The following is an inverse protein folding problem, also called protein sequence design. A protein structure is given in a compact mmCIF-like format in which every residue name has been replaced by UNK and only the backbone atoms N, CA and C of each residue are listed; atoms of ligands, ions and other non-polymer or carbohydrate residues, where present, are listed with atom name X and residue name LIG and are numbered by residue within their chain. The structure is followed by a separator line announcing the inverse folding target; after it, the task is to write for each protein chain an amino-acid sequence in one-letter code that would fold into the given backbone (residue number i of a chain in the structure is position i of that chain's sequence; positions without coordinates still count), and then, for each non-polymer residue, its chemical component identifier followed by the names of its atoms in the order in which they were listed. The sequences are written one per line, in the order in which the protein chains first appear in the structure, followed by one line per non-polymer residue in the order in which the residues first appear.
data_IF_746290953717
#
_entry.id   IF_746290953717
#
_cell.length_a   1.000
_cell.length_b   1.000
_cell.length_c   1.000
_cell.angle_alpha   90.00
_cell.angle_beta   90.00
_cell.angle_gamma   90.00
#
_symmetry.space_group_name_H-M   'P 1'
#
loop_
_entity.id
_entity.type
_entity.pdbx_description
1 polymer ?
#
# COMPACT_ATOMS: atom_id res chain seq x y z
N UNK A 1 -2.96 -20.13 -18.70
CA UNK A 1 -3.44 -18.66 -18.54
C UNK A 1 -2.09 -18.04 -17.47
N UNK A 2 -1.74 -17.19 -17.83
CA UNK A 2 -0.37 -16.06 -17.37
C UNK A 2 -1.00 -15.46 -16.79
N UNK A 3 0.13 -15.21 -15.28
CA UNK A 3 -0.27 -14.19 -14.41
C UNK A 3 -0.29 -12.98 -14.73
N UNK A 4 -0.61 -12.13 -15.98
CA UNK A 4 -0.90 -10.86 -16.65
C UNK A 4 -2.54 -10.93 -16.93
N UNK A 5 -2.45 -11.95 -17.54
CA UNK A 5 -4.07 -12.41 -18.15
C UNK A 5 -5.01 -12.68 -17.21
N UNK A 6 -4.83 -13.14 -15.84
CA UNK A 6 -5.36 -13.81 -14.54
C UNK A 6 -5.61 -12.14 -14.31
N UNK A 7 -4.86 -11.57 -13.97
CA UNK A 7 -4.40 -9.68 -13.91
C UNK A 7 -6.13 -9.03 -14.42
N UNK A 8 -6.01 -9.28 -15.88
CA UNK A 8 -6.56 -8.54 -16.87
C UNK A 8 -8.15 -8.93 -16.71
N UNK A 9 -7.92 -10.29 -16.31
CA UNK A 9 -9.61 -11.29 -16.28
C UNK A 9 -10.12 -10.58 -14.94
N UNK A 10 -9.17 -10.21 -13.78
CA UNK A 10 -9.73 -9.72 -12.23
C UNK A 10 -10.44 -8.12 -12.29
N UNK A 11 -9.39 -7.52 -13.21
CA UNK A 11 -9.84 -6.24 -13.93
C UNK A 11 -11.48 -5.87 -14.51
N UNK A 12 -11.53 -7.20 -15.22
CA UNK A 12 -12.89 -7.57 -15.79
C UNK A 12 -13.91 -7.77 -14.85
N UNK A 13 -13.99 -8.69 -14.21
CA UNK A 13 -14.67 -9.16 -13.28
C UNK A 13 -15.15 -8.00 -12.36
N UNK A 14 -14.13 -7.60 -11.89
CA UNK A 14 -14.82 -6.22 -11.00
C UNK A 14 -15.01 -5.06 -11.47
N UNK A 15 -15.03 -4.79 -13.26
CA UNK A 15 -15.83 -3.34 -13.80
C UNK A 15 -16.84 -4.11 -14.45
N UNK A 16 -17.57 -5.50 -14.12
CA UNK A 16 -18.49 -5.64 -14.42
C UNK A 16 -19.70 -5.45 -13.10
N UNK A 17 -18.87 -5.41 -12.15
CA UNK A 17 -19.46 -5.57 -10.17
C UNK A 17 -18.86 -4.72 -9.78
N UNK A 18 -19.56 -3.44 -9.83
CA UNK A 18 -19.51 -1.72 -9.24
C UNK A 18 -19.88 -2.16 -7.51
N UNK A 19 -20.62 -2.94 -6.85
CA UNK A 19 -20.21 -3.32 -5.57
C UNK A 19 -19.28 -4.42 -5.01
N UNK A 20 -18.35 -4.67 -5.68
CA UNK A 20 -17.50 -5.41 -5.66
C UNK A 20 -17.38 -7.53 -5.58
N UNK A 21 -16.83 -8.24 -5.73
CA UNK A 21 -17.21 -9.31 -5.30
C UNK A 21 -16.22 -9.98 -3.85
N UNK A 22 -17.42 -10.94 -3.56
CA UNK A 22 -16.59 -11.31 -2.43
C UNK A 22 -15.71 -12.46 -2.75
N UNK A 23 -14.36 -12.50 -1.61
CA UNK A 23 -13.04 -13.61 -2.10
C UNK A 23 -13.95 -14.65 -2.81
N UNK A 24 -14.87 -15.75 -2.91
CA UNK A 24 -15.06 -16.59 -2.98
C UNK A 24 -15.72 -16.47 -4.71
N UNK A 25 -16.41 -15.81 -4.52
CA UNK A 25 -17.45 -15.13 -5.66
C UNK A 25 -16.32 -14.81 -7.03
N UNK A 26 -14.81 -13.92 -6.37
CA UNK A 26 -13.99 -13.64 -7.51
C UNK A 26 -13.16 -15.25 -7.77
N UNK A 27 -12.89 -15.51 -6.91
CA UNK A 27 -12.11 -16.97 -7.39
C UNK A 27 -13.23 -18.15 -8.10
N UNK A 28 -14.54 -18.08 -7.91
CA UNK A 28 -15.19 -18.74 -8.53
C UNK A 28 -15.48 -18.70 -10.31
N UNK A 29 -15.72 -17.06 -10.18
CA UNK A 29 -15.44 -16.25 -11.44
C UNK A 29 -13.71 -16.31 -12.22
N UNK A 30 -12.99 -16.50 -11.69
CA UNK A 30 -11.40 -16.96 -12.10
C UNK A 30 -11.33 -18.32 -12.67
N UNK A 31 -12.08 -19.31 -11.95
CA UNK A 31 -11.74 -20.87 -11.76
C UNK A 31 -10.31 -20.78 -11.26
N UNK A 32 -10.08 -19.82 -10.20
CA UNK A 32 -8.43 -20.19 -9.50
C UNK A 32 -8.41 -20.36 -7.97
N UNK A 33 -7.54 -20.75 -7.75
CA UNK A 33 -7.38 -21.41 -6.07
C UNK A 33 -7.11 -19.85 -5.00
N UNK A 34 -7.26 -19.95 -4.12
CA UNK A 34 -7.23 -18.58 -3.44
C UNK A 34 -5.78 -17.45 -3.42
N UNK A 35 -4.66 -18.58 -3.51
CA UNK A 35 -3.43 -18.03 -3.48
C UNK A 35 -3.81 -17.29 -4.98
N UNK A 36 -3.58 -17.61 -5.95
CA UNK A 36 -3.34 -17.42 -7.10
C UNK A 36 -4.42 -16.25 -7.20
N UNK A 37 -5.68 -16.36 -6.89
CA UNK A 37 -6.28 -15.15 -7.17
C UNK A 37 -6.03 -13.57 -6.13
N UNK A 38 -5.32 -13.50 -5.30
CA UNK A 38 -4.61 -13.05 -4.50
C UNK A 38 -3.73 -12.17 -4.94
N UNK A 39 -2.15 -13.29 -5.44
CA UNK A 39 -1.35 -12.88 -6.31
C UNK A 39 -1.84 -12.06 -7.94
N UNK A 40 -2.63 -12.86 -8.80
CA UNK A 40 -4.00 -12.03 -9.36
C UNK A 40 -4.23 -10.40 -9.32
N UNK A 41 -5.24 -10.48 -8.24
CA UNK A 41 -5.50 -9.24 -7.53
C UNK A 41 -4.39 -8.01 -7.32
N UNK A 42 -3.52 -8.82 -6.68
CA UNK A 42 -2.06 -7.86 -6.83
C UNK A 42 -1.78 -6.87 -7.68
N UNK A 43 -1.42 -7.99 -8.53
CA UNK A 43 -0.74 -7.46 -10.07
C UNK A 43 -1.66 -6.82 -10.92
N UNK A 44 -3.00 -7.31 -10.43
CA UNK A 44 -4.19 -6.13 -11.38
C UNK A 44 -4.11 -4.90 -10.92
N UNK A 45 -4.18 -4.88 -9.44
CA UNK A 45 -4.05 -3.75 -8.33
C UNK A 45 -2.46 -2.55 -9.03
N UNK A 46 -1.90 -3.40 -9.53
CA UNK A 46 -0.11 -2.45 -9.71
C UNK A 46 -0.44 -1.89 -10.91
N UNK A 47 -1.42 -2.53 -11.86
CA UNK A 47 -0.97 -2.32 -13.30
C UNK A 47 -2.42 -1.09 -13.52
N UNK A 48 -3.10 -1.20 -12.61
CA UNK A 48 -4.46 -0.30 -12.94
C UNK A 48 -4.00 1.24 -12.31
N UNK A 49 -3.22 0.93 -11.25
CA UNK A 49 -3.20 2.34 -10.43
C UNK A 49 -2.24 3.61 -11.51
N UNK A 50 -1.68 3.15 -12.33
CA UNK A 50 -1.20 4.68 -13.20
C UNK A 50 -2.31 4.87 -14.33
N UNK A 51 -3.43 4.57 -14.62
CA UNK A 51 -4.08 4.51 -14.99
C UNK A 51 -5.68 5.02 -14.43
N UNK A 52 -5.03 5.70 -13.08
CA UNK A 52 -6.49 6.44 -12.11
C UNK A 52 -7.58 5.14 -11.77
N UNK A 53 -7.02 3.99 -11.36
CA UNK A 53 -8.15 2.72 -10.62
C UNK A 53 -7.68 2.56 -9.55
N UNK A 54 -8.12 2.25 -8.44
CA UNK A 54 -7.81 1.87 -7.32
C UNK A 54 -8.36 0.33 -7.43
N UNK A 55 -7.86 -0.30 -6.86
CA UNK A 55 -8.14 -2.23 -6.92
C UNK A 55 -8.26 -2.45 -5.39
N UNK A 56 -8.50 -3.15 -4.62
CA UNK A 56 -8.29 -3.87 -3.35
C UNK A 56 -9.86 -4.17 -2.79
N UNK A 57 -9.41 -4.85 -1.23
CA UNK A 57 -10.72 -5.47 -0.59
C UNK A 57 -10.93 -4.29 0.42
N UNK A 58 -12.32 -4.03 0.60
CA UNK A 58 -12.39 -3.09 1.19
C UNK A 58 -12.99 -3.63 2.58
N UNK A 59 -12.62 -3.37 3.67
CA UNK A 59 -12.45 -4.38 4.91
C UNK A 59 -13.64 -4.28 5.46
N UNK A 60 -14.47 -3.15 5.13
CA UNK A 60 -16.14 -2.65 5.97
C UNK A 60 -17.25 -3.94 4.77
N UNK A 61 -17.10 -4.08 4.04
CA UNK A 61 -17.98 -4.87 2.95
C UNK A 61 -17.59 -6.53 2.68
N UNK A 62 -16.14 -6.58 3.27
CA UNK A 62 -15.43 -8.04 2.84
C UNK A 62 -15.17 -8.21 1.17
N UNK A 63 -15.18 -7.19 0.53
CA UNK A 63 -15.62 -7.68 -1.19
C UNK A 63 -14.09 -6.89 -1.93
N UNK A 64 -13.96 -7.48 -2.59
CA UNK A 64 -12.90 -6.96 -3.58
C UNK A 64 -13.04 -5.96 -4.09
N UNK A 65 -13.16 -4.49 -5.05
CA UNK A 65 -13.83 -3.81 -5.36
C UNK A 65 -12.64 -2.64 -6.37
N UNK A 66 -13.05 -2.38 -7.53
CA UNK A 66 -12.49 -1.31 -8.04
C UNK A 66 -13.13 -0.15 -8.38
N UNK A 67 -12.67 0.48 -7.84
CA UNK A 67 -12.73 1.94 -7.84
C UNK A 67 -12.07 2.77 -8.87
N UNK A 68 -13.05 3.55 -9.47
CA UNK A 68 -12.21 4.36 -10.35
C UNK A 68 -11.99 5.39 -9.85
N UNK A 69 -10.96 6.69 -10.45
CA UNK A 69 -10.68 7.75 -9.32
C UNK A 69 -10.67 9.35 -9.93
N UNK A 70 -11.05 8.90 -11.55
CA UNK A 70 -10.72 9.59 -12.67
C UNK A 70 -12.35 10.29 -12.40
N UNK A 71 -13.16 10.52 -11.60
CA UNK A 71 -14.10 11.15 -11.32
C UNK A 71 -14.45 11.48 -9.50
N UNK A 72 -13.74 12.81 -9.31
CA UNK A 72 -13.71 12.91 -7.97
C UNK A 72 -14.48 13.49 -7.33
N UNK A 73 -15.69 13.70 -7.76
CA UNK A 73 -16.83 14.31 -7.50
C UNK A 73 -17.84 13.94 -6.61
N UNK A 74 -18.01 12.41 -6.34
CA UNK A 74 -18.22 11.26 -6.11
C UNK A 74 -17.58 11.45 -4.15
N UNK A 75 -18.43 11.56 -3.19
CA UNK A 75 -17.75 12.03 -1.62
C UNK A 75 -17.62 10.42 -1.30
N UNK A 76 -18.62 9.21 -1.24
CA UNK A 76 -18.60 7.99 -1.23
C UNK A 76 -17.59 7.43 -1.92
N UNK A 77 -17.08 7.84 -2.70
CA UNK A 77 -15.89 6.72 -3.48
C UNK A 77 -14.17 7.24 -3.02
N UNK A 78 -14.17 8.69 -2.61
CA UNK A 78 -12.95 8.65 -2.20
C UNK A 78 -12.98 8.33 -0.44
N UNK A 79 -14.20 8.28 0.33
CA UNK A 79 -14.12 7.84 1.58
C UNK A 79 -13.77 6.39 1.60
N UNK A 80 -14.39 5.63 0.10
CA UNK A 80 -13.69 4.20 -0.09
C UNK A 80 -12.67 3.50 -0.44
N UNK A 81 -12.14 4.41 -1.21
CA UNK A 81 -10.68 4.32 -1.56
C UNK A 81 -9.76 4.56 -0.47
N UNK A 82 -9.89 5.90 0.54
CA UNK A 82 -9.08 5.94 1.92
C UNK A 82 -9.40 4.61 2.39
N UNK A 83 -10.38 4.03 2.68
CA UNK A 83 -10.59 3.00 3.34
C UNK A 83 -9.90 1.51 2.91
N UNK A 84 -10.18 1.37 1.73
CA UNK A 84 -9.10 0.33 1.07
C UNK A 84 -7.53 0.78 1.09
N UNK A 85 -7.25 1.67 0.87
CA UNK A 85 -5.60 2.33 1.36
C UNK A 85 -5.20 1.69 2.54
N UNK A 86 -6.14 2.45 3.90
CA UNK A 86 -5.45 2.04 5.16
C UNK A 86 -5.28 0.59 5.11
N UNK A 87 -6.31 -0.20 4.92
CA UNK A 87 -6.41 -1.78 4.69
C UNK A 87 -5.18 -1.93 4.29
N UNK A 88 -4.86 -2.02 3.11
CA UNK A 88 -3.18 -2.21 2.10
C UNK A 88 -2.03 -1.86 2.96
N UNK A 89 -2.30 -1.04 3.82
CA UNK A 89 -1.12 -0.66 4.62
C UNK A 89 -0.66 -1.12 5.98
N UNK A 90 -1.52 -1.97 6.11
CA UNK A 90 -1.50 -2.96 7.74
C UNK A 90 -1.04 -3.69 7.46
N UNK A 91 -0.70 -4.09 6.35
CA UNK A 91 0.07 -5.24 5.48
C UNK A 91 1.67 -5.02 4.74
N UNK A 92 2.12 -3.66 5.30
CA UNK A 92 2.96 -3.56 4.29
C UNK A 92 4.26 -3.65 3.91
N UNK A 93 4.81 -4.65 4.55
CA UNK A 93 5.66 -5.34 4.34
C UNK A 93 5.61 -6.17 3.11
N UNK A 94 4.40 -6.48 2.48
CA UNK A 94 4.36 -7.11 1.42
C UNK A 94 3.57 -6.40 0.57
N UNK A 95 3.26 -5.24 0.60
CA UNK A 95 2.27 -4.79 -0.24
C UNK A 95 2.77 -3.16 -0.58
N UNK A 96 4.23 -2.84 -0.30
CA UNK A 96 4.77 -1.41 -0.17
C UNK A 96 4.57 -0.80 -1.88
N UNK A 97 5.07 -1.72 -3.20
CA UNK A 97 4.82 -0.69 -4.15
C UNK A 97 3.61 -0.86 -4.47
N UNK A 98 2.60 -1.96 -4.57
CA UNK A 98 1.18 -1.38 -4.63
C UNK A 98 0.32 -0.14 -3.86
N UNK A 99 1.03 -0.33 -3.13
CA UNK A 99 0.20 1.15 -1.91
C UNK A 99 1.15 2.23 -2.46
N UNK A 100 2.39 2.26 -2.57
CA UNK A 100 2.59 3.43 -3.20
C UNK A 100 2.29 3.95 -4.48
N UNK A 101 2.17 3.17 -5.39
CA UNK A 101 1.64 3.40 -6.56
C UNK A 101 -0.09 3.98 -6.51
N UNK A 102 -1.30 3.11 -5.76
CA UNK A 102 -2.26 3.76 -5.45
C UNK A 102 -2.49 4.85 -4.81
N UNK A 103 -1.48 5.40 -3.70
CA UNK A 103 -1.18 6.63 -2.83
C UNK A 103 -0.85 7.93 -4.15
N UNK A 104 -0.26 7.27 -4.73
CA UNK A 104 -0.11 8.76 -5.97
C UNK A 104 -1.19 8.76 -7.04
N UNK A 105 -2.22 7.51 -7.00
CA UNK A 105 -3.04 7.55 -8.33
C UNK A 105 -3.76 8.45 -7.20
N UNK A 106 -4.12 8.43 -5.96
CA UNK A 106 -5.04 8.74 -5.08
C UNK A 106 -5.09 10.37 -4.90
N UNK A 107 -3.74 10.64 -4.90
CA UNK A 107 -2.89 11.95 -4.59
C UNK A 107 -3.23 12.81 -6.08
N UNK A 108 -2.94 12.24 -6.86
CA UNK A 108 -3.42 13.35 -8.04
C UNK A 108 -4.91 13.27 -8.45
N UNK A 109 -5.53 11.95 -8.46
CA UNK A 109 -6.90 12.45 -8.41
C UNK A 109 -8.07 13.65 -7.35
N UNK A 110 -7.41 13.38 -6.28
CA UNK A 110 -7.90 14.35 -4.99
C UNK A 110 -7.50 15.81 -4.42
N UNK A 111 -5.85 15.76 -5.27
CA UNK A 111 -5.17 16.65 -4.47
C UNK A 111 -4.71 16.90 -3.33
N UNK A 112 -4.65 15.92 -2.52
CA UNK A 112 -4.21 15.45 -1.39
C UNK A 112 -3.75 13.98 -1.56
N UNK A 113 -2.76 13.82 0.01
CA UNK A 113 -2.16 12.67 0.04
C UNK A 113 -3.73 11.65 0.93
N UNK A 114 -3.94 10.63 0.72
CA UNK A 114 -4.94 9.80 1.62
C UNK A 114 -4.68 9.52 3.11
N UNK A 115 -5.78 10.99 3.74
CA UNK A 115 -5.26 10.89 4.94
C UNK A 115 -6.08 9.60 5.79
N UNK A 116 -5.52 9.63 6.65
CA UNK A 116 -5.77 8.08 7.13
C UNK A 116 -6.37 8.51 8.92
N UNK A 117 -7.55 8.63 8.66
CA UNK A 117 -8.32 9.09 9.66
C UNK A 117 -8.06 7.67 10.87
N UNK A 118 -7.50 8.00 12.25
CA UNK A 118 -8.20 7.11 13.20
C UNK A 118 -6.78 6.46 13.95
N UNK A 119 -5.89 6.61 14.61
CA UNK A 119 -5.02 5.58 15.39
C UNK A 119 -3.70 5.06 14.42
N UNK A 120 -2.89 5.96 14.20
CA UNK A 120 -1.38 5.59 14.31
C UNK A 120 -1.51 4.02 15.06
N UNK A 121 -1.81 2.97 14.06
CA UNK A 121 -0.95 1.49 14.26
C UNK A 121 0.14 2.18 15.06
N UNK A 122 0.76 1.23 15.88
CA UNK A 122 1.79 1.53 16.59
C UNK A 122 3.03 0.85 15.05
N UNK A 123 3.73 1.89 14.64
CA UNK A 123 4.24 2.07 13.56
C UNK A 123 5.07 0.36 13.64
N UNK A 124 4.60 -0.34 13.13
CA UNK A 124 5.94 -1.02 12.45
C UNK A 124 7.00 -0.67 11.84
N UNK A 125 6.58 0.64 11.41
CA UNK A 125 7.46 1.46 10.80
C UNK A 125 7.29 2.87 11.41
N UNK A 126 8.38 3.09 12.29
CA UNK A 126 9.20 4.02 12.40
C UNK A 126 9.85 4.04 11.04
N UNK A 127 9.76 4.01 10.06
CA UNK A 127 10.25 4.02 8.53
C UNK A 127 10.09 5.69 8.18
N UNK A 128 10.82 6.13 9.27
CA UNK A 128 11.84 7.49 8.82
C UNK A 128 13.44 6.83 8.97
N UNK A 129 13.62 5.47 9.08
CA UNK A 129 14.92 4.99 8.87
C UNK A 129 14.64 3.92 8.17
N UNK A 130 14.82 4.32 6.46
CA UNK A 130 15.50 3.08 5.74
C UNK A 130 16.86 2.89 5.80
N UNK A 131 17.17 1.66 6.02
CA UNK A 131 18.29 1.04 6.77
C UNK A 131 19.52 1.91 5.91
N UNK A 132 19.17 1.90 4.59
CA UNK A 132 20.21 2.43 3.64
C UNK A 132 20.46 3.62 3.80
N UNK A 133 19.56 4.38 4.03
CA UNK A 133 19.75 5.84 4.52
C UNK A 133 20.41 6.04 5.47
N UNK A 134 19.75 5.54 6.86
CA UNK A 134 20.80 5.03 7.80
C UNK A 134 22.27 5.18 8.14
N UNK A 135 22.56 3.80 7.23
CA UNK A 135 24.21 3.34 6.77
C UNK A 135 24.80 5.06 6.11
N UNK A 136 24.29 5.68 4.78
CA UNK A 136 24.49 6.57 4.01
C UNK A 136 24.88 8.16 5.22
N UNK A 137 24.33 8.47 5.75
CA UNK A 137 24.12 9.14 6.84
C UNK A 137 25.48 8.65 7.88
N UNK A 138 25.41 7.76 8.49
CA UNK A 138 26.60 7.30 9.35
C UNK A 138 27.88 7.36 8.85
N UNK A 139 27.92 6.99 7.39
CA UNK A 139 29.07 7.22 6.51
C UNK A 139 29.26 8.63 6.25
N UNK A 140 28.37 9.36 5.62
CA UNK A 140 28.67 10.90 5.67
C UNK A 140 28.86 11.77 6.83
N UNK A 141 28.59 10.98 8.04
CA UNK A 141 29.03 11.86 9.20
C UNK A 141 29.99 11.55 9.65
N UNK A 142 31.01 10.06 9.50
CA UNK A 142 32.07 9.76 9.77
C UNK A 142 33.50 10.22 8.75
N UNK A 143 33.06 10.83 7.12
CA UNK A 143 33.51 11.36 6.26
C UNK A 143 34.21 12.48 6.91
N UNK A 144 32.89 13.02 7.36
CA UNK A 144 32.92 14.72 7.90
C UNK A 144 33.42 14.61 8.94
N UNK A 145 33.90 13.84 10.12
CA UNK A 145 34.49 13.80 11.37
C UNK A 145 33.39 14.05 12.37
N UNK A 146 32.02 14.62 12.04
CA UNK A 146 31.28 14.86 13.12
C UNK A 146 30.63 13.88 13.79
N UNK A 147 30.87 13.49 14.77
CA UNK A 147 30.88 12.87 15.77
C UNK A 147 29.39 13.14 16.62
N UNK A 148 28.67 14.34 16.39
CA UNK A 148 27.42 14.39 16.89
C UNK A 148 26.30 13.93 16.20
N UNK A 149 26.57 13.79 14.94
CA UNK A 149 26.07 13.55 13.73
C UNK A 149 26.00 12.33 14.02
N UNK A 150 26.96 11.68 13.81
CA UNK A 150 27.36 9.85 14.08
C UNK A 150 26.78 9.10 15.21
N UNK A 151 26.95 10.09 16.82
CA UNK A 151 26.07 9.28 17.53
C UNK A 151 24.57 9.34 17.61
N UNK A 152 24.18 10.62 16.92
CA UNK A 152 22.59 10.76 16.69
C UNK A 152 22.22 9.36 15.84
N UNK A 153 22.93 9.02 14.22
CA UNK A 153 22.37 8.56 13.74
C UNK A 153 22.41 6.67 14.05
N UNK A 154 24.04 6.43 15.25
CA UNK A 154 23.68 5.31 16.01
C UNK A 154 21.92 5.39 16.64
N UNK A 155 22.08 6.07 17.32
CA UNK A 155 20.77 6.17 18.42
C UNK A 155 19.52 5.89 17.44
N UNK A 156 19.53 5.91 15.99
CA UNK A 156 18.21 6.32 15.79
C UNK A 156 18.55 4.70 14.95
N UNK A 157 19.45 3.98 14.37
CA UNK A 157 19.92 2.68 14.29
C UNK A 157 20.21 1.50 15.40
N UNK A 158 20.04 2.45 16.49
CA UNK A 158 19.99 1.06 17.48
C UNK A 158 18.37 1.21 17.90
N UNK A 159 17.98 1.80 17.82
CA UNK A 159 15.98 2.16 17.95
C UNK A 159 15.53 1.50 16.76
N UNK A 160 15.99 1.15 15.45
CA UNK A 160 15.68 1.03 14.53
C UNK A 160 15.65 -0.73 14.46
N UNK A 161 17.09 -0.97 15.10
CA UNK A 161 17.34 -2.39 15.50
C UNK A 161 16.85 -3.23 16.71
N UNK A 162 16.22 -2.41 17.36
CA UNK A 162 15.39 -2.83 18.60
C UNK A 162 16.24 -3.37 19.89
N UNK A 163 17.51 -2.82 19.63
CA UNK A 163 18.73 -3.12 20.91
C UNK A 163 18.80 -1.93 21.31
N UNK A 164 18.27 -0.70 21.62
CA UNK A 164 18.30 0.62 22.10
C UNK A 164 17.80 0.51 23.55
N UNK A 165 17.64 0.64 24.86
CA UNK A 165 16.98 0.99 26.29
C UNK A 165 16.32 2.21 26.29
N UNK A 166 14.68 1.83 25.43
CA UNK A 166 13.95 2.97 26.08
C UNK A 166 14.49 3.51 27.93
N UNK A 167 14.52 4.67 28.14
CA UNK A 167 14.24 5.29 29.05
C UNK A 167 13.18 6.26 29.39
#
# INVERSE_FOLDING_TARGET
MTDLELAREVFRALAKAPQGLTREELARVLGVGDRQMRDAVALAAEKAAPAGYLLGMDPETGRYVLIPLNDPQAPTRKAQARRVLAYLRSYFETTFRRYSLMAEAFTRAYGEPPEVLGAAQPNLFQAALNPEALLREAVRAWERRDQAALAQVMEQAQVYLGVGRAW
#
